data_IF_787537281540
#
_entry.id   IF_787537281540
#
_cell.length_a   1.000
_cell.length_b   1.000
_cell.length_c   1.000
_cell.angle_alpha   90.00
_cell.angle_beta   90.00
_cell.angle_gamma   90.00
#
_symmetry.space_group_name_H-M   'P 1'
#
loop_
_entity.id
_entity.type
_entity.pdbx_description
1 polymer ?
#
# COMPACT_ATOMS: atom_id res chain seq x y z
N UNK A 1 24.32 0.11 28.19
CA UNK A 1 23.53 -0.99 28.49
C UNK A 1 24.02 -1.56 27.80
N UNK A 2 23.94 -3.25 28.05
CA UNK A 2 23.89 -4.34 27.03
C UNK A 2 23.01 -5.42 27.38
N UNK A 3 22.80 -5.98 25.83
CA UNK A 3 22.06 -7.60 26.71
C UNK A 3 23.07 -8.55 26.91
N UNK A 4 22.68 -8.74 27.95
CA UNK A 4 23.20 -10.08 28.46
C UNK A 4 22.54 -11.86 28.02
N UNK A 5 21.14 -11.29 28.14
CA UNK A 5 20.74 -13.12 27.83
C UNK A 5 19.85 -12.84 26.74
N UNK A 6 19.50 -13.15 25.62
CA UNK A 6 18.38 -13.53 24.68
C UNK A 6 17.74 -14.89 24.41
N UNK A 7 16.94 -15.34 25.04
CA UNK A 7 15.67 -16.16 24.92
C UNK A 7 14.54 -16.05 24.56
N UNK A 8 14.59 -16.93 23.14
CA UNK A 8 13.15 -16.95 22.46
C UNK A 8 12.16 -17.92 22.58
N UNK A 9 10.79 -17.35 22.73
CA UNK A 9 9.89 -18.23 23.25
C UNK A 9 8.98 -18.62 22.48
N UNK A 10 8.48 -19.69 22.49
CA UNK A 10 7.29 -20.06 21.16
C UNK A 10 6.13 -20.58 21.95
N UNK A 11 4.72 -20.34 22.26
CA UNK A 11 3.67 -20.92 22.42
C UNK A 11 2.72 -21.26 21.27
N UNK A 12 3.17 -21.12 20.25
CA UNK A 12 2.58 -22.11 19.07
C UNK A 12 1.40 -20.61 18.41
N UNK A 13 1.03 -19.90 19.46
CA UNK A 13 0.24 -18.80 18.67
C UNK A 13 0.86 -17.34 18.40
N UNK A 14 2.32 -17.26 19.77
CA UNK A 14 2.94 -16.30 19.38
C UNK A 14 4.37 -16.55 19.72
N UNK A 15 5.39 -15.65 18.59
CA UNK A 15 6.86 -15.69 19.41
C UNK A 15 7.08 -14.70 19.69
N UNK A 16 7.57 -15.19 20.94
CA UNK A 16 8.46 -13.91 21.36
C UNK A 16 9.94 -13.72 21.51
N UNK A 17 9.90 -12.52 21.77
CA UNK A 17 11.90 -12.66 22.55
C UNK A 17 12.14 -12.19 23.33
N UNK A 18 12.73 -12.76 24.64
CA UNK A 18 13.01 -12.38 25.96
C UNK A 18 14.51 -11.97 26.08
N UNK A 19 14.63 -10.31 26.46
CA UNK A 19 15.88 -10.05 26.49
C UNK A 19 16.23 -9.61 27.99
N UNK A 20 17.63 -10.15 28.49
CA UNK A 20 18.01 -9.15 29.69
C UNK A 20 18.92 -8.36 29.45
N UNK A 21 18.68 -7.02 29.63
CA UNK A 21 19.38 -6.12 29.75
C UNK A 21 19.94 -5.79 31.46
N UNK A 22 21.35 -5.58 31.41
CA UNK A 22 22.09 -4.62 32.22
C UNK A 22 22.76 -3.21 31.79
N UNK A 23 22.25 -2.12 33.12
CA UNK A 23 22.87 -1.09 32.96
C UNK A 23 24.17 -1.36 34.20
N UNK A 24 24.94 -0.99 33.60
CA UNK A 24 26.14 -0.55 34.50
C UNK A 24 26.12 -0.01 35.83
N UNK A 25 27.23 0.17 36.37
CA UNK A 25 26.83 1.41 37.72
C UNK A 25 26.96 2.39 37.28
N UNK A 26 27.98 3.14 36.92
CA UNK A 26 28.02 4.47 36.02
C UNK A 26 26.75 4.81 35.46
N UNK A 27 26.24 4.08 34.83
CA UNK A 27 25.26 4.56 33.75
C UNK A 27 23.37 4.74 34.67
N UNK A 28 24.00 3.86 35.86
CA UNK A 28 22.99 4.00 36.99
C UNK A 28 22.90 5.38 37.71
N UNK A 29 24.24 5.63 37.73
CA UNK A 29 24.64 6.68 38.20
C UNK A 29 24.46 8.06 37.64
N UNK A 30 24.91 8.25 36.50
CA UNK A 30 24.63 9.10 35.84
C UNK A 30 22.89 9.40 35.73
N UNK A 31 22.11 7.94 35.54
CA UNK A 31 20.62 8.47 35.77
C UNK A 31 19.78 8.69 36.55
N UNK A 32 20.29 8.73 37.79
CA UNK A 32 20.24 9.13 39.23
C UNK A 32 20.49 10.87 39.11
N UNK A 33 21.88 11.28 38.74
CA UNK A 33 22.36 12.51 38.63
C UNK A 33 21.17 13.26 38.06
N UNK A 34 20.63 12.61 36.66
CA UNK A 34 20.06 13.49 35.98
C UNK A 34 18.51 13.33 36.41
N UNK A 35 18.19 12.72 36.96
CA UNK A 35 16.69 12.63 37.59
C UNK A 35 16.76 13.52 38.82
N UNK A 36 17.53 13.37 39.77
CA UNK A 36 17.88 14.22 41.09
C UNK A 36 17.74 15.62 40.29
N UNK A 37 18.64 15.71 39.41
CA UNK A 37 18.64 17.45 38.60
C UNK A 37 17.45 18.12 37.92
N UNK A 38 16.72 17.02 37.17
CA UNK A 38 15.11 17.55 37.14
C UNK A 38 13.84 17.66 38.43
N UNK A 39 14.18 16.77 39.19
CA UNK A 39 13.83 17.18 40.24
C UNK A 39 13.62 18.39 41.12
N UNK A 40 14.80 18.63 41.53
CA UNK A 40 15.96 19.71 41.64
C UNK A 40 15.22 21.53 41.18
N UNK A 41 14.25 21.34 39.91
CA UNK A 41 14.13 21.95 38.90
C UNK A 41 13.00 22.79 39.14
N UNK A 42 12.01 21.40 40.05
CA UNK A 42 10.46 21.83 40.04
C UNK A 42 10.35 23.05 41.55
N UNK A 43 9.32 23.32 41.75
CA UNK A 43 9.06 24.13 42.99
C UNK A 43 8.78 23.32 44.01
N UNK A 44 9.52 23.60 45.09
CA UNK A 44 9.92 22.39 46.24
C UNK A 44 9.73 23.44 47.42
N UNK A 45 8.58 23.66 48.19
CA UNK A 45 8.34 24.64 49.26
C UNK A 45 9.77 24.60 50.18
N UNK A 46 10.01 25.86 50.50
CA UNK A 46 10.82 26.25 51.75
C UNK A 46 12.45 26.30 50.57
N UNK A 47 12.39 25.96 49.75
CA UNK A 47 13.71 26.01 48.52
C UNK A 47 13.90 26.87 47.34
N UNK A 48 14.84 27.38 47.24
CA UNK A 48 15.29 27.90 45.53
C UNK A 48 14.99 26.33 44.72
N UNK A 49 15.10 26.90 43.34
CA UNK A 49 15.19 25.82 42.02
C UNK A 49 16.49 25.35 41.97
N UNK A 50 17.01 24.32 42.41
CA UNK A 50 18.02 23.43 41.98
C UNK A 50 18.94 23.46 43.79
N UNK A 51 18.13 23.91 44.77
CA UNK A 51 19.01 24.20 45.80
C UNK A 51 18.62 22.77 47.26
N UNK A 52 17.39 22.32 46.88
CA UNK A 52 17.14 21.54 47.83
C UNK A 52 17.81 20.81 47.90
N UNK A 53 18.34 20.06 49.39
CA UNK A 53 19.39 18.41 49.46
C UNK A 53 18.79 17.32 49.02
N UNK A 54 18.84 16.62 48.80
CA UNK A 54 18.49 15.21 48.40
C UNK A 54 17.62 14.02 48.96
N UNK A 55 17.80 14.24 50.55
CA UNK A 55 16.89 14.01 51.23
C UNK A 55 16.08 14.63 51.07
N UNK A 56 15.47 15.60 50.59
CA UNK A 56 14.09 16.77 50.67
C UNK A 56 13.77 16.24 49.02
N UNK A 57 14.47 16.09 48.00
CA UNK A 57 14.09 15.51 46.65
C UNK A 57 13.60 14.35 46.77
N UNK A 58 14.00 13.33 47.37
CA UNK A 58 13.37 12.48 47.76
C UNK A 58 11.81 12.05 48.45
N UNK A 59 11.70 12.58 49.39
CA UNK A 59 10.71 13.13 50.26
C UNK A 59 9.55 13.83 49.75
N UNK A 60 10.08 14.51 48.55
CA UNK A 60 9.13 15.64 47.38
C UNK A 60 8.31 14.05 46.56
N UNK A 61 9.21 13.50 46.08
CA UNK A 61 8.58 12.35 45.29
C UNK A 61 8.06 11.27 45.86
N UNK A 62 7.93 11.16 47.00
CA UNK A 62 7.05 9.99 48.20
C UNK A 62 8.26 9.06 48.29
N UNK A 63 9.19 9.82 48.89
CA UNK A 63 10.41 8.49 49.41
C UNK A 63 11.12 7.96 48.63
N UNK A 64 12.51 7.51 49.10
CA UNK A 64 14.04 7.11 48.70
C UNK A 64 13.34 5.45 47.51
N UNK A 65 12.56 4.72 47.55
CA UNK A 65 12.33 4.00 46.98
C UNK A 65 11.30 4.34 45.53
N UNK A 66 10.76 5.58 45.49
CA UNK A 66 9.69 6.20 44.82
C UNK A 66 10.72 7.25 43.52
N UNK A 67 11.57 7.40 44.52
CA UNK A 67 12.76 8.00 43.38
C UNK A 67 14.10 6.71 42.75
N UNK A 68 13.93 6.19 43.83
CA UNK A 68 14.83 4.82 42.57
C UNK A 68 13.69 4.12 41.61
N UNK A 69 12.67 4.33 41.68
CA UNK A 69 11.51 4.06 40.71
C UNK A 69 11.56 4.28 39.62
N UNK A 70 11.83 6.05 39.57
CA UNK A 70 11.86 7.47 38.78
C UNK A 70 13.30 7.08 38.01
N UNK A 71 14.26 6.41 39.01
CA UNK A 71 15.73 6.31 38.29
C UNK A 71 15.61 5.47 37.12
N UNK A 72 14.80 4.29 37.77
CA UNK A 72 14.75 3.15 36.62
C UNK A 72 14.09 3.18 35.16
N UNK A 73 12.89 3.97 35.56
CA UNK A 73 11.89 4.49 34.36
C UNK A 73 13.02 5.39 33.55
N UNK A 74 13.76 6.52 34.38
CA UNK A 74 14.80 7.15 32.83
C UNK A 74 15.37 6.54 32.60
N UNK A 75 16.28 5.49 33.35
CA UNK A 75 17.24 4.83 32.74
C UNK A 75 16.99 3.36 30.99
N UNK A 76 15.69 3.36 31.92
CA UNK A 76 14.70 2.24 30.72
C UNK A 76 14.89 3.32 29.28
N UNK A 77 13.93 4.66 29.55
CA UNK A 77 13.68 5.27 28.38
C UNK A 77 14.49 5.68 27.94
N UNK A 78 15.71 6.10 28.08
CA UNK A 78 17.00 6.72 27.76
C UNK A 78 17.97 5.66 26.71
N UNK A 79 17.99 4.63 27.62
CA UNK A 79 19.06 3.74 26.94
C UNK A 79 18.38 2.03 26.50
N UNK A 80 17.11 1.69 26.75
CA UNK A 80 16.61 0.72 26.91
C UNK A 80 16.61 0.54 24.81
N UNK A 81 15.53 1.07 24.80
CA UNK A 81 15.50 1.25 22.64
C UNK A 81 16.95 1.56 22.36
N UNK A 82 17.99 2.64 22.18
CA UNK A 82 19.40 2.05 21.80
C UNK A 82 19.93 0.73 22.03
N UNK A 83 20.20 0.13 23.18
CA UNK A 83 20.66 -1.10 23.73
C UNK A 83 19.80 -2.23 22.55
N UNK A 84 18.47 -2.20 22.31
CA UNK A 84 17.60 -2.85 21.50
C UNK A 84 18.26 -2.78 20.16
N UNK A 85 18.47 -0.99 19.56
CA UNK A 85 18.69 -0.65 18.14
C UNK A 85 20.38 -1.50 17.77
N UNK A 86 21.12 -1.44 18.67
CA UNK A 86 22.49 -1.99 18.96
C UNK A 86 22.56 -3.08 18.78
N UNK A 87 21.76 -4.41 19.16
CA UNK A 87 21.75 -5.69 19.07
C UNK A 87 20.64 -6.31 18.13
N UNK A 88 20.46 -5.44 17.47
CA UNK A 88 19.32 -5.53 15.96
C UNK A 88 17.98 -6.50 16.10
N UNK A 89 17.41 -5.80 17.18
CA UNK A 89 16.27 -6.34 17.75
C UNK A 89 15.21 -5.65 16.78
N UNK A 90 13.72 -5.90 16.62
CA UNK A 90 12.99 -5.09 16.24
C UNK A 90 11.41 -5.87 17.08
N UNK A 91 10.96 -4.96 17.56
CA UNK A 91 9.59 -5.72 18.39
C UNK A 91 8.39 -5.66 17.29
N UNK A 92 7.04 -7.03 17.04
CA UNK A 92 6.36 -6.20 16.60
C UNK A 92 4.98 -6.03 17.35
N UNK A 93 4.84 -4.51 17.54
CA UNK A 93 4.46 -3.59 18.27
C UNK A 93 4.93 -3.10 19.46
N UNK A 94 4.38 -2.85 20.70
CA UNK A 94 4.95 -2.39 21.98
C UNK A 94 6.03 -3.49 22.69
N UNK A 95 7.08 -3.26 22.96
CA UNK A 95 7.95 -4.10 23.96
C UNK A 95 7.43 -4.11 25.71
N UNK A 96 7.41 -4.93 26.44
CA UNK A 96 6.95 -5.24 27.86
C UNK A 96 8.39 -5.12 28.52
N UNK A 97 8.65 -3.99 29.48
CA UNK A 97 9.77 -3.71 30.55
C UNK A 97 9.41 -4.32 32.41
N UNK A 98 10.21 -5.71 32.27
CA UNK A 98 9.68 -6.03 33.37
C UNK A 98 10.70 -5.49 34.48
N UNK A 99 10.49 -5.00 35.45
CA UNK A 99 11.76 -4.68 36.72
C UNK A 99 11.46 -5.65 37.84
N UNK A 100 12.23 -6.05 37.79
CA UNK A 100 11.98 -7.95 39.45
C UNK A 100 13.01 -6.62 40.46
N UNK A 101 13.92 -6.27 40.57
CA UNK A 101 14.70 -5.48 41.51
C UNK A 101 15.06 -3.89 41.74
N UNK A 102 14.62 -3.47 42.84
CA UNK A 102 14.85 -1.99 42.99
C UNK A 102 16.25 -1.55 42.39
N UNK A 103 16.61 -0.62 41.93
CA UNK A 103 17.38 0.30 41.41
C UNK A 103 18.61 0.52 42.61
N UNK A 104 19.64 -0.04 42.81
CA UNK A 104 20.73 0.20 44.22
C UNK A 104 21.84 1.51 43.07
N UNK A 105 21.78 2.73 43.63
CA UNK A 105 22.55 3.25 43.00
C UNK A 105 24.59 3.09 43.58
N UNK A 106 25.32 2.81 42.28
CA UNK A 106 26.52 2.44 42.11
C UNK A 106 26.84 1.28 42.15
N UNK A 107 25.05 0.35 41.77
CA UNK A 107 25.28 -1.13 41.45
C UNK A 107 24.71 -1.37 39.77
N UNK A 108 25.01 -2.60 39.86
CA UNK A 108 24.82 -2.69 38.07
C UNK A 108 23.01 -3.07 38.29
N UNK A 109 22.05 -2.82 37.53
CA UNK A 109 21.08 -2.47 36.89
C UNK A 109 20.66 -3.60 36.40
N UNK A 110 19.61 -4.57 36.25
CA UNK A 110 19.48 -5.71 35.74
C UNK A 110 17.19 -5.70 35.50
N UNK A 111 17.37 -5.39 34.00
CA UNK A 111 15.93 -5.71 34.00
C UNK A 111 15.69 -6.32 32.67
N UNK A 112 13.91 -7.25 32.19
CA UNK A 112 14.27 -8.06 31.20
C UNK A 112 13.37 -7.13 30.35
N UNK A 113 13.42 -7.63 29.10
CA UNK A 113 12.39 -6.63 28.05
C UNK A 113 12.07 -7.78 27.04
N UNK A 114 10.07 -7.41 26.87
CA UNK A 114 9.96 -8.94 26.32
C UNK A 114 8.75 -8.51 25.41
N UNK A 115 8.35 -9.11 24.24
CA UNK A 115 7.64 -8.49 23.29
C UNK A 115 7.59 -9.74 21.53
N UNK A 116 6.26 -9.70 21.45
CA UNK A 116 6.72 -10.36 20.20
C UNK A 116 7.77 -10.00 18.75
N UNK A 117 8.12 -11.15 18.09
CA UNK A 117 8.78 -10.81 16.78
C UNK A 117 8.27 -11.31 15.71
N UNK A 118 9.02 -11.17 14.61
CA UNK A 118 8.67 -11.37 13.20
C UNK A 118 8.76 -12.92 13.69
N UNK A 119 7.64 -13.81 13.18
CA UNK A 119 7.57 -15.32 13.12
C UNK A 119 8.97 -16.09 12.56
N UNK A 120 9.12 -16.91 13.06
CA UNK A 120 10.62 -17.98 12.30
C UNK A 120 9.82 -18.92 11.39
N UNK A 121 9.60 -18.69 10.54
CA UNK A 121 8.84 -19.87 9.47
C UNK A 121 10.01 -20.29 8.77
N UNK A 122 9.58 -21.58 7.67
CA UNK A 122 10.63 -22.39 6.82
C UNK A 122 9.60 -22.38 5.79
N UNK A 123 10.70 -22.23 4.63
CA UNK A 123 10.62 -22.36 3.16
C UNK A 123 10.09 -24.01 2.98
N UNK A 124 9.59 -24.72 1.59
CA UNK A 124 9.60 -25.96 1.06
C UNK A 124 10.62 -25.93 0.26
N UNK A 125 11.79 -24.79 -0.46
CA UNK A 125 12.69 -25.12 -0.88
C UNK A 125 13.17 -23.21 -0.68
N UNK A 126 14.33 -23.23 -0.55
CA UNK A 126 15.01 -21.88 -0.88
C UNK A 126 16.04 -22.27 -2.14
N UNK A 127 15.85 -22.38 -2.93
CA UNK A 127 16.54 -22.54 -4.36
C UNK A 127 16.06 -20.85 -5.21
N UNK A 128 16.70 -20.72 -6.59
CA UNK A 128 16.18 -19.99 -6.83
C UNK A 128 14.56 -19.93 -7.79
N UNK A 129 13.50 -18.67 -7.59
CA UNK A 129 12.05 -19.17 -7.79
C UNK A 129 12.26 -18.89 -9.59
N UNK A 130 11.04 -19.52 -10.06
CA UNK A 130 10.59 -19.12 -11.03
C UNK A 130 9.48 -18.18 -11.13
N UNK A 131 9.62 -17.51 -12.49
CA UNK A 131 8.18 -16.28 -12.59
C UNK A 131 7.84 -16.44 -13.96
N UNK A 132 7.25 -15.86 -14.25
CA UNK A 132 6.66 -15.32 -15.81
C UNK A 132 6.68 -14.12 -15.95
N UNK A 133 7.63 -13.51 -16.75
CA UNK A 133 7.36 -12.05 -16.98
C UNK A 133 6.76 -11.87 -19.02
N UNK A 134 6.51 -10.92 -19.18
CA UNK A 134 6.11 -10.40 -20.27
C UNK A 134 7.14 -9.91 -21.09
N UNK A 135 7.58 -9.75 -22.42
CA UNK A 135 8.67 -9.39 -23.87
C UNK A 135 9.03 -7.99 -22.44
N UNK A 136 10.10 -8.10 -22.80
CA UNK A 136 10.81 -7.03 -22.24
C UNK A 136 11.08 -5.68 -23.27
N UNK A 137 10.67 -6.28 -24.81
CA UNK A 137 10.77 -5.26 -25.84
C UNK A 137 9.43 -5.44 -26.21
N UNK A 138 8.51 -4.17 -26.78
CA UNK A 138 7.11 -4.35 -27.32
C UNK A 138 6.62 -5.24 -28.54
N UNK A 139 5.65 -6.17 -28.30
CA UNK A 139 5.10 -6.71 -29.29
C UNK A 139 4.72 -6.50 -30.01
N UNK A 140 4.36 -6.65 -31.78
CA UNK A 140 3.50 -6.06 -32.46
C UNK A 140 2.07 -5.68 -32.38
N UNK A 141 1.59 -6.79 -31.16
CA UNK A 141 0.27 -6.78 -30.14
C UNK A 141 0.11 -6.14 -29.46
N UNK A 142 0.72 -5.36 -28.83
CA UNK A 142 1.12 -4.02 -28.41
C UNK A 142 0.85 -3.25 -28.70
N UNK A 143 1.43 -2.75 -29.46
CA UNK A 143 1.62 -1.60 -30.73
C UNK A 143 0.23 -1.70 -31.08
N UNK A 144 -0.22 -2.62 -31.88
CA UNK A 144 -1.47 -2.49 -32.36
C UNK A 144 -2.63 -2.45 -31.77
N UNK A 145 -2.45 -2.61 -29.86
CA UNK A 145 -3.71 -2.66 -28.83
C UNK A 145 -3.73 -0.78 -28.94
N UNK A 146 -2.46 -0.34 -28.80
CA UNK A 146 -2.28 0.91 -28.41
C UNK A 146 -2.66 1.90 -29.59
N UNK A 147 -2.21 1.24 -30.80
CA UNK A 147 -3.04 2.49 -32.04
C UNK A 147 -4.48 2.13 -32.41
N UNK A 148 -4.93 0.79 -31.78
CA UNK A 148 -6.65 0.97 -31.51
C UNK A 148 -7.15 1.78 -30.56
N UNK A 149 -6.62 1.81 -29.45
CA UNK A 149 -6.76 2.66 -28.51
C UNK A 149 -6.86 3.92 -28.69
N UNK A 150 -5.63 4.61 -29.73
CA UNK A 150 -5.54 5.32 -30.09
C UNK A 150 -6.62 6.02 -31.62
N UNK A 151 -7.03 5.34 -32.21
CA UNK A 151 -8.56 5.31 -32.86
C UNK A 151 -9.66 5.37 -32.17
N UNK A 152 -10.07 4.34 -30.79
CA UNK A 152 -11.24 5.23 -30.26
C UNK A 152 -10.86 6.43 -29.49
N UNK A 153 -9.67 6.95 -29.13
CA UNK A 153 -9.81 8.38 -28.62
C UNK A 153 -9.57 9.58 -30.01
N UNK A 154 -9.97 9.23 -30.83
CA UNK A 154 -9.42 10.20 -31.78
C UNK A 154 -10.85 10.13 -33.28
N UNK A 155 -11.84 9.02 -32.71
CA UNK A 155 -13.38 9.20 -33.00
C UNK A 155 -13.58 10.53 -33.64
N UNK A 156 -14.03 10.43 -34.48
CA UNK A 156 -15.75 11.45 -34.40
C UNK A 156 -16.82 11.14 -34.58
N UNK A 157 -17.97 11.87 -34.71
CA UNK A 157 -19.25 12.12 -34.87
C UNK A 157 -19.82 12.88 -35.85
N UNK A 158 -20.38 11.90 -37.01
CA UNK A 158 -20.76 12.62 -38.57
C UNK A 158 -22.51 12.15 -38.33
N UNK A 159 -23.49 13.42 -38.10
CA UNK A 159 -24.46 13.33 -38.61
C UNK A 159 -25.30 12.17 -39.53
N UNK A 160 -26.12 11.60 -39.22
CA UNK A 160 -27.05 11.00 -40.34
C UNK A 160 -28.11 11.71 -40.56
N UNK A 161 -27.63 12.31 -41.66
CA UNK A 161 -28.86 13.29 -42.78
C UNK A 161 -29.73 12.52 -43.13
N UNK A 162 -30.25 11.07 -43.05
CA UNK A 162 -31.65 10.61 -43.48
C UNK A 162 -32.80 10.25 -42.76
N UNK A 163 -33.51 10.98 -43.61
CA UNK A 163 -34.89 11.16 -42.10
C UNK A 163 -35.53 9.97 -42.03
N UNK A 164 -35.59 8.76 -42.93
CA UNK A 164 -36.24 7.25 -42.87
C UNK A 164 -35.12 6.46 -41.79
N UNK A 165 -33.73 6.68 -41.62
CA UNK A 165 -33.01 6.29 -40.76
C UNK A 165 -33.74 5.84 -39.69
N UNK A 166 -33.47 4.18 -39.25
CA UNK A 166 -33.69 3.67 -38.10
C UNK A 166 -32.64 3.49 -36.72
N UNK A 167 -32.44 3.94 -36.17
CA UNK A 167 -31.73 3.20 -34.91
C UNK A 167 -30.65 2.02 -35.17
N UNK A 168 -29.98 1.88 -35.22
CA UNK A 168 -29.02 0.44 -35.31
C UNK A 168 -28.26 -0.06 -34.13
N UNK A 169 -27.68 -0.66 -33.60
CA UNK A 169 -26.75 -0.88 -33.34
C UNK A 169 -25.21 -0.52 -33.13
N UNK A 170 -24.60 0.22 -32.58
CA UNK A 170 -23.84 1.05 -33.15
C UNK A 170 -23.72 2.45 -33.72
N UNK A 171 -25.02 2.98 -33.77
CA UNK A 171 -24.85 4.38 -33.78
C UNK A 171 -24.86 4.92 -32.69
N UNK A 172 -24.78 6.39 -33.04
CA UNK A 172 -24.41 7.51 -31.49
C UNK A 172 -25.94 8.08 -31.41
N UNK A 173 -27.26 7.97 -30.39
CA UNK A 173 -28.52 8.50 -30.42
C UNK A 173 -28.37 9.34 -29.43
N UNK A 174 -28.50 10.76 -29.81
CA UNK A 174 -28.61 11.82 -29.34
C UNK A 174 -29.88 12.11 -28.63
N UNK A 175 -30.12 11.89 -27.37
CA UNK A 175 -31.41 12.29 -26.82
C UNK A 175 -31.45 12.73 -25.66
N UNK A 176 -33.23 13.11 -24.54
CA UNK A 176 -33.34 13.86 -23.79
C UNK A 176 -33.70 12.35 -23.07
N UNK A 177 -33.51 12.41 -22.32
CA UNK A 177 -33.21 10.88 -21.09
C UNK A 177 -33.77 11.69 -19.52
N UNK A 178 -34.93 11.05 -19.43
CA UNK A 178 -35.37 11.00 -17.82
C UNK A 178 -35.55 9.55 -17.50
N UNK A 179 -34.45 9.23 -16.47
CA UNK A 179 -35.40 7.70 -15.82
C UNK A 179 -35.68 7.94 -14.67
N UNK A 180 -36.69 7.56 -14.02
CA UNK A 180 -37.54 7.42 -12.61
C UNK A 180 -36.98 5.63 -11.80
N UNK A 181 -37.51 5.52 -10.80
CA UNK A 181 -38.09 4.40 -9.94
C UNK A 181 -38.85 4.79 -8.91
N UNK A 182 -39.69 3.75 -9.19
CA UNK A 182 -40.76 3.78 -7.89
C UNK A 182 -41.63 5.41 -8.45
N UNK A 183 -41.38 6.21 -9.68
CA UNK A 183 -42.03 7.57 -9.59
C UNK A 183 -40.96 8.81 -9.35
N UNK A 184 -40.15 8.31 -8.48
CA UNK A 184 -38.69 9.51 -7.89
C UNK A 184 -38.09 9.22 -9.34
N UNK A 185 -37.38 10.58 -9.36
CA UNK A 185 -36.07 11.03 -10.36
C UNK A 185 -34.78 10.18 -9.96
N UNK A 186 -34.09 9.47 -10.76
CA UNK A 186 -32.95 8.75 -10.14
C UNK A 186 -32.10 10.15 -10.51
N UNK A 187 -31.16 10.09 -9.35
CA UNK A 187 -30.11 11.35 -9.50
C UNK A 187 -28.90 10.67 -10.53
N UNK A 188 -28.63 12.16 -11.00
CA UNK A 188 -27.45 11.19 -12.58
C UNK A 188 -28.29 10.99 -13.60
N UNK A 189 -29.15 10.62 -14.11
CA UNK A 189 -30.29 9.96 -14.86
C UNK A 189 -31.51 10.96 -15.46
N UNK A 190 -31.17 12.16 -15.53
CA UNK A 190 -31.90 12.90 -16.14
C UNK A 190 -30.63 14.05 -16.81
N UNK A 191 -31.41 14.03 -18.20
CA UNK A 191 -30.26 14.67 -19.29
C UNK A 191 -31.44 15.50 -20.58
N UNK A 192 -30.98 16.69 -20.51
CA UNK A 192 -31.68 17.76 -21.63
C UNK A 192 -31.22 17.20 -23.06
N UNK A 193 -30.04 16.49 -23.00
CA UNK A 193 -29.16 15.76 -24.27
C UNK A 193 -28.10 15.18 -24.00
N UNK A 194 -28.49 13.56 -23.70
CA UNK A 194 -27.19 12.73 -23.68
C UNK A 194 -26.94 12.11 -25.07
N UNK A 195 -25.56 11.85 -25.56
CA UNK A 195 -25.00 10.94 -26.16
C UNK A 195 -24.99 9.41 -25.48
N UNK A 196 -25.85 8.52 -26.46
CA UNK A 196 -26.14 7.26 -26.12
C UNK A 196 -24.86 6.33 -27.56
N UNK A 197 -24.00 5.83 -27.30
CA UNK A 197 -23.48 4.83 -28.00
C UNK A 197 -24.32 3.19 -28.16
N UNK A 198 -25.63 3.04 -28.87
CA UNK A 198 -25.84 1.92 -28.55
C UNK A 198 -25.01 0.46 -28.79
N UNK A 199 -24.74 -0.66 -27.71
CA UNK A 199 -23.99 -1.33 -27.46
C UNK A 199 -22.46 -1.09 -26.90
N UNK A 200 -21.63 -0.05 -26.39
CA UNK A 200 -21.00 0.09 -25.98
C UNK A 200 -21.20 0.23 -24.43
N UNK A 201 -22.04 -0.44 -24.07
CA UNK A 201 -22.05 -0.60 -22.37
C UNK A 201 -22.50 0.37 -21.70
N UNK A 202 -22.37 1.74 -22.42
CA UNK A 202 -22.68 3.36 -21.45
C UNK A 202 -23.71 3.17 -20.77
N UNK A 203 -24.78 2.23 -21.08
CA UNK A 203 -26.01 1.78 -20.86
C UNK A 203 -26.12 0.61 -20.63
N UNK A 204 -27.74 -0.15 -19.82
CA UNK A 204 -27.45 -1.68 -19.79
C UNK A 204 -27.96 -2.16 -21.05
N UNK A 205 -27.87 -3.23 -21.48
CA UNK A 205 -28.23 -3.79 -22.83
C UNK A 205 -29.45 -4.03 -22.97
N UNK A 206 -30.41 -3.82 -21.92
CA UNK A 206 -32.00 -4.05 -21.94
C UNK A 206 -32.63 -2.37 -22.56
N UNK A 207 -31.52 -1.33 -21.97
CA UNK A 207 -32.23 -0.06 -22.45
C UNK A 207 -31.47 0.00 -24.00
N UNK A 208 -30.47 -0.26 -23.91
CA UNK A 208 -30.14 -0.23 -25.85
C UNK A 208 -31.19 -0.86 -27.05
N UNK A 209 -31.44 -1.99 -26.18
CA UNK A 209 -32.38 -2.89 -27.27
C UNK A 209 -33.40 -2.17 -27.80
N UNK A 210 -34.24 -1.20 -26.68
CA UNK A 210 -35.78 -0.11 -26.90
C UNK A 210 -35.44 0.41 -27.67
N UNK A 211 -33.88 1.34 -27.72
CA UNK A 211 -33.79 2.20 -28.72
C UNK A 211 -33.44 1.72 -29.98
N UNK A 212 -33.09 0.38 -30.72
CA UNK A 212 -32.70 -0.07 -31.56
C UNK A 212 -34.27 0.08 -32.17
N UNK A 213 -34.31 0.45 -33.65
CA UNK A 213 -35.47 0.66 -34.34
C UNK A 213 -35.93 1.79 -34.36
N UNK A 214 -36.14 2.25 -33.15
CA UNK A 214 -36.71 4.12 -33.41
C UNK A 214 -35.73 5.04 -34.25
N UNK A 215 -37.14 6.02 -34.27
CA UNK A 215 -36.69 7.32 -35.45
C UNK A 215 -36.42 8.38 -34.69
N UNK A 216 -35.84 9.41 -35.89
CA UNK A 216 -35.87 10.65 -35.45
C UNK A 216 -37.23 11.16 -34.64
N UNK A 217 -37.19 11.69 -33.81
CA UNK A 217 -38.52 12.43 -33.04
C UNK A 217 -39.27 11.50 -31.97
N UNK A 218 -38.82 10.40 -32.23
CA UNK A 218 -39.59 9.05 -31.73
C UNK A 218 -39.76 9.87 -29.90
N UNK A 219 -40.60 9.43 -29.15
CA UNK A 219 -40.35 9.44 -27.51
C UNK A 219 -40.66 7.62 -27.29
N UNK A 220 -40.08 7.35 -26.50
CA UNK A 220 -39.96 6.00 -25.76
C UNK A 220 -40.20 6.38 -24.66
N UNK A 221 -41.04 5.16 -23.92
CA UNK A 221 -41.25 4.79 -22.52
C UNK A 221 -41.32 3.25 -22.51
N UNK A 222 -40.30 2.78 -21.25
CA UNK A 222 -39.83 1.43 -21.71
C UNK A 222 -38.91 1.10 -19.94
N UNK A 223 -39.63 -0.11 -19.66
CA UNK A 223 -38.98 0.05 -18.37
C UNK A 223 -38.09 -1.02 -18.77
N UNK A 224 -36.63 -0.66 -18.01
CA UNK A 224 -35.12 -1.47 -18.11
C UNK A 224 -34.56 -2.03 -17.47
N UNK A 225 -33.58 -2.74 -16.84
CA UNK A 225 -32.87 -3.47 -15.45
C UNK A 225 -31.49 -2.51 -15.14
N UNK A 226 -31.99 -2.21 -13.96
CA UNK A 226 -30.55 -1.51 -13.90
C UNK A 226 -29.05 -2.00 -13.42
N UNK A 227 -29.24 -3.46 -13.84
CA UNK A 227 -27.80 -4.34 -13.88
C UNK A 227 -27.85 -4.39 -15.55
N UNK A 228 -26.06 -4.39 -15.59
CA UNK A 228 -25.98 -4.76 -16.61
C UNK A 228 -25.33 -6.20 -16.89
N UNK A 229 -24.42 -6.22 -18.16
CA UNK A 229 -24.89 -8.21 -18.33
C UNK A 229 -24.14 -8.79 -17.56
N UNK A 230 -23.13 -8.29 -17.05
CA UNK A 230 -22.03 -8.80 -15.92
C UNK A 230 -22.34 -8.70 -14.30
N UNK A 231 -23.60 -7.93 -14.56
CA UNK A 231 -24.18 -8.09 -12.93
C UNK A 231 -24.00 -6.51 -11.89
N UNK A 232 -23.21 -5.66 -12.75
CA UNK A 232 -22.93 -4.53 -12.26
C UNK A 232 -24.35 -3.74 -11.91
N UNK A 233 -24.02 -2.83 -10.35
CA UNK A 233 -25.00 -1.83 -10.17
C UNK A 233 -24.81 -0.66 -10.46
N UNK A 234 -24.12 -0.21 -11.66
CA UNK A 234 -23.80 1.37 -11.68
C UNK A 234 -25.46 2.23 -11.46
N UNK A 235 -25.91 1.55 -11.91
CA UNK A 235 -27.41 2.47 -12.00
C UNK A 235 -28.58 2.05 -11.29
N UNK A 236 -28.28 1.32 -10.11
CA UNK A 236 -28.74 1.05 -8.95
C UNK A 236 -29.57 -0.54 -9.13
N UNK A 237 -30.60 -1.04 -8.58
CA UNK A 237 -31.07 -2.54 -8.10
C UNK A 237 -32.40 -2.19 -8.69
N UNK A 238 -32.57 -3.25 -9.36
CA UNK A 238 -33.87 -3.58 -10.12
C UNK A 238 -34.97 -2.83 -11.22
N UNK A 239 -35.51 -2.65 -11.24
CA UNK A 239 -36.49 -1.98 -12.62
C UNK A 239 -36.66 -0.41 -12.53
N UNK A 240 -35.86 -0.25 -13.56
CA UNK A 240 -35.87 1.40 -14.06
C UNK A 240 -37.19 1.71 -15.16
N UNK A 241 -37.37 3.05 -14.81
CA UNK A 241 -38.40 2.86 -16.40
C UNK A 241 -38.08 4.28 -16.79
N UNK A 242 -37.73 4.30 -18.10
CA UNK A 242 -36.95 5.44 -19.17
C UNK A 242 -38.68 6.19 -19.57
N UNK A 243 -37.90 7.17 -20.36
CA UNK A 243 -38.39 8.03 -21.28
C UNK A 243 -37.32 8.83 -22.05
N UNK A 244 -37.80 8.45 -23.06
CA UNK A 244 -36.33 9.11 -24.20
C UNK A 244 -36.88 9.44 -25.38
N UNK A 245 -36.84 10.60 -25.47
CA UNK A 245 -36.86 11.90 -26.63
C UNK A 245 -35.48 11.55 -27.51
N UNK A 246 -36.08 10.65 -28.83
CA UNK A 246 -34.60 11.03 -29.94
C UNK A 246 -34.44 12.14 -30.34
N UNK A 247 -33.63 12.94 -30.43
CA UNK A 247 -33.25 13.74 -30.76
C UNK A 247 -32.39 14.28 -32.50
N UNK A 248 -31.29 13.13 -32.72
CA UNK A 248 -30.40 13.23 -33.24
C UNK A 248 -29.93 11.63 -33.59
N UNK A 249 -29.57 11.24 -34.55
CA UNK A 249 -28.71 9.85 -34.97
C UNK A 249 -27.35 10.69 -35.33
N UNK A 250 -26.35 10.25 -34.90
CA UNK A 250 -24.89 10.15 -35.47
C UNK A 250 -24.30 9.11 -35.57
N UNK A 251 -23.32 8.97 -36.55
CA UNK A 251 -22.57 7.47 -36.97
C UNK A 251 -20.59 7.85 -36.43
N UNK A 252 -20.63 6.69 -35.42
CA UNK A 252 -19.14 7.30 -34.98
C UNK A 252 -18.30 6.42 -36.55
N UNK A 253 -17.12 7.52 -36.69
CA UNK A 253 -16.49 7.99 -37.55
C UNK A 253 -14.99 7.62 -36.87
N UNK A 254 -14.15 5.99 -36.88
CA UNK A 254 -13.32 5.79 -36.66
C UNK A 254 -12.07 5.43 -37.64
N UNK A 255 -11.03 6.73 -37.47
CA UNK A 255 -10.08 7.20 -38.56
C UNK A 255 -9.60 5.61 -38.55
N UNK A 256 -9.30 5.88 -39.80
CA UNK A 256 -7.83 4.03 -40.22
C UNK A 256 -6.76 4.52 -39.43
N UNK A 257 -5.64 3.36 -39.35
CA UNK A 257 -4.54 3.68 -38.61
C UNK A 257 -3.40 4.17 -39.57
N UNK A 258 -3.51 5.30 -39.92
CA UNK A 258 -2.97 5.47 -41.42
C UNK A 258 -2.09 7.33 -41.21
N UNK A 259 -1.84 7.72 -42.04
CA UNK A 259 -0.99 8.83 -41.98
C UNK A 259 -1.74 10.18 -41.68
N UNK A 260 -3.09 10.16 -42.12
CA UNK A 260 -3.76 11.06 -41.07
C UNK A 260 -4.26 10.85 -39.75
N UNK A 261 -4.55 10.24 -39.25
CA UNK A 261 -4.26 9.56 -37.85
C UNK A 261 -2.88 10.27 -37.13
N UNK A 262 -2.00 9.46 -37.88
CA UNK A 262 -0.28 9.44 -37.77
C UNK A 262 -0.03 11.44 -37.62
N UNK A 263 -0.90 12.33 -38.70
CA UNK A 263 -0.98 13.81 -38.74
C UNK A 263 -1.94 14.52 -37.52
N UNK A 264 -2.87 14.05 -36.95
CA UNK A 264 -3.66 14.40 -35.67
C UNK A 264 -2.81 14.46 -34.19
N UNK A 265 -1.45 13.29 -34.62
CA UNK A 265 -1.05 12.97 -33.25
C UNK A 265 0.40 13.14 -33.26
N UNK A 266 0.84 14.43 -34.13
CA UNK A 266 1.59 15.10 -34.65
C UNK A 266 3.08 14.30 -34.92
N UNK A 267 2.47 13.06 -35.78
CA UNK A 267 3.53 12.47 -36.45
C UNK A 267 3.56 12.67 -37.76
N UNK A 268 5.17 11.82 -38.54
CA UNK A 268 5.06 12.70 -39.79
C UNK A 268 4.14 11.57 -40.78
N UNK A 269 4.16 10.17 -40.53
CA UNK A 269 3.04 9.25 -40.99
C UNK A 269 2.80 8.01 -40.54
N UNK A 270 2.43 7.23 -40.79
CA UNK A 270 2.12 6.01 -40.22
C UNK A 270 2.97 4.83 -39.82
N UNK A 271 4.40 4.97 -39.87
CA UNK A 271 5.21 3.88 -40.03
C UNK A 271 5.92 5.40 -38.50
N UNK A 272 6.19 6.30 -38.59
CA UNK A 272 6.75 6.88 -37.52
C UNK A 272 5.71 7.06 -36.46
N UNK A 273 4.75 6.87 -36.32
CA UNK A 273 3.63 6.23 -35.13
C UNK A 273 3.92 5.80 -34.63
N UNK A 274 4.09 4.30 -35.32
CA UNK A 274 4.34 2.59 -34.77
C UNK A 274 5.69 2.98 -34.10
N UNK A 275 6.64 3.40 -34.66
CA UNK A 275 7.90 3.75 -33.85
C UNK A 275 7.87 4.78 -32.74
N UNK A 276 6.79 5.68 -33.01
CA UNK A 276 7.23 6.00 -31.53
C UNK A 276 6.45 5.64 -30.42
N UNK A 277 5.58 4.64 -30.69
CA UNK A 277 4.28 4.33 -29.60
C UNK A 277 5.25 2.89 -29.18
N UNK A 278 6.04 2.17 -30.32
CA UNK A 278 7.20 1.31 -29.55
C UNK A 278 7.61 1.74 -29.04
N UNK A 279 8.43 2.86 -29.25
CA UNK A 279 9.32 3.47 -28.47
C UNK A 279 8.78 3.86 -26.79
N UNK A 280 7.80 4.28 -26.95
CA UNK A 280 7.05 4.51 -25.61
C UNK A 280 6.53 3.37 -24.61
N UNK A 281 5.86 2.33 -25.26
CA UNK A 281 5.88 1.09 -24.77
C UNK A 281 7.43 0.55 -23.83
N UNK A 282 8.43 0.43 -24.66
CA UNK A 282 9.49 0.05 -24.04
C UNK A 282 10.36 1.08 -23.42
N UNK A 283 10.06 2.18 -23.10
CA UNK A 283 10.29 3.24 -21.98
C UNK A 283 9.52 2.86 -21.17
N UNK A 284 8.00 2.65 -21.03
CA UNK A 284 7.48 2.10 -19.93
C UNK A 284 7.63 0.73 -19.24
N UNK A 285 8.07 -0.55 -20.09
CA UNK A 285 8.52 -1.73 -19.77
C UNK A 285 10.34 -1.41 -19.10
N UNK A 286 10.73 -0.82 -19.43
CA UNK A 286 12.06 -0.23 -19.13
C UNK A 286 11.84 0.15 -17.77
N UNK A 287 11.33 1.00 -17.32
CA UNK A 287 10.89 1.23 -15.74
C UNK A 287 10.25 0.58 -15.01
N UNK A 288 9.03 -0.04 -15.35
CA UNK A 288 7.68 -0.76 -14.75
C UNK A 288 8.55 -2.21 -14.37
N UNK A 289 9.68 -3.25 -15.32
CA UNK A 289 9.71 -4.37 -15.58
C UNK A 289 10.65 -4.46 -14.42
N UNK A 290 11.47 -3.89 -13.50
CA UNK A 290 12.57 -4.20 -13.14
C UNK A 290 11.80 -4.60 -11.34
N UNK A 291 10.95 -3.64 -11.45
CA UNK A 291 9.48 -3.64 -10.09
C UNK A 291 8.40 -4.76 -9.99
N UNK A 292 8.32 -5.70 -11.35
CA UNK A 292 7.80 -6.26 -11.50
C UNK A 292 8.53 -7.76 -11.80
N UNK A 293 9.39 -7.78 -11.77
CA UNK A 293 10.05 -8.82 -11.68
C UNK A 293 10.56 -9.05 -9.86
N UNK A 294 11.19 -8.01 -9.27
CA UNK A 294 11.15 -7.98 -7.88
C UNK A 294 9.64 -8.54 -7.49
N UNK A 295 8.19 -8.24 -7.58
CA UNK A 295 7.13 -8.00 -6.87
C UNK A 295 6.40 -9.65 -7.06
N UNK A 296 6.91 -10.60 -8.75
CA UNK A 296 7.04 -11.60 -8.62
C UNK A 296 7.43 -12.41 -8.34
N UNK A 297 8.84 -12.37 -7.85
CA UNK A 297 10.53 -13.26 -7.79
C UNK A 297 9.71 -12.97 -6.25
N UNK A 298 9.25 -12.25 -5.27
CA UNK A 298 9.19 -12.28 -4.16
C UNK A 298 7.53 -12.91 -3.37
N UNK A 299 6.78 -12.99 -4.17
CA UNK A 299 5.42 -13.46 -4.16
C UNK A 299 6.07 -15.05 -4.42
N UNK A 300 6.39 -15.65 -5.54
CA UNK A 300 7.20 -16.78 -5.43
C UNK A 300 7.18 -16.99 -4.45
N UNK A 301 8.65 -16.63 -3.42
CA UNK A 301 8.97 -17.20 -2.55
C UNK A 301 8.12 -17.30 -1.83
N UNK A 302 7.56 -16.14 -1.21
CA UNK A 302 6.03 -16.19 -0.15
C UNK A 302 5.17 -17.53 -0.58
N UNK A 303 5.03 -18.27 -1.77
CA UNK A 303 4.15 -19.08 -2.07
C UNK A 303 4.76 -20.60 -1.73
N UNK A 304 6.06 -20.57 -1.33
CA UNK A 304 6.89 -21.64 -0.53
C UNK A 304 6.94 -21.65 0.70
N UNK A 305 6.25 -20.89 1.13
CA UNK A 305 6.17 -20.62 2.97
C UNK A 305 5.35 -21.79 3.41
N UNK A 306 5.79 -22.51 4.40
CA UNK A 306 5.42 -23.64 5.26
C UNK A 306 4.09 -23.60 6.16
N UNK A 307 3.18 -23.19 6.15
CA UNK A 307 1.83 -23.09 6.88
C UNK A 307 1.28 -22.10 7.35
N UNK A 308 0.81 -21.13 7.57
CA UNK A 308 0.10 -19.92 7.88
C UNK A 308 0.68 -19.05 9.20
N UNK A 309 0.91 -17.99 8.87
CA UNK A 309 1.67 -17.31 9.25
C UNK A 309 0.46 -17.14 10.61
N UNK A 310 0.85 -16.67 11.79
CA UNK A 310 0.71 -16.46 13.03
C UNK A 310 -0.15 -15.35 12.88
N UNK A 311 -1.49 -15.06 13.80
CA UNK A 311 -2.63 -13.72 13.43
C UNK A 311 -2.09 -13.02 14.20
N UNK A 312 -1.32 -12.69 15.18
CA UNK A 312 -0.73 -11.75 16.15
C UNK A 312 0.02 -10.60 14.97
N UNK A 313 0.66 -11.31 13.75
CA UNK A 313 1.26 -10.78 12.72
C UNK A 313 0.54 -10.20 11.63
N UNK A 314 0.09 -11.05 11.48
CA UNK A 314 -0.90 -10.23 10.31
C UNK A 314 -1.88 -9.25 11.21
N UNK A 315 -2.22 -9.25 12.09
CA UNK A 315 -3.10 -8.24 12.71
C UNK A 315 -2.18 -6.51 12.93
N UNK A 316 -0.38 -7.09 13.14
CA UNK A 316 0.15 -6.36 13.56
C UNK A 316 -0.08 -5.50 11.92
N UNK A 317 0.84 -6.32 10.80
CA UNK A 317 0.94 -5.85 9.20
C UNK A 317 -0.40 -5.19 8.94
N UNK A 318 -1.91 -5.59 9.17
CA UNK A 318 -3.11 -5.36 8.95
C UNK A 318 -3.34 -3.76 9.54
N UNK A 319 -2.46 -3.12 10.48
CA UNK A 319 -2.58 -2.14 11.01
C UNK A 319 -1.61 -1.39 10.23
N UNK A 320 -0.32 -1.70 9.54
CA UNK A 320 0.38 -0.54 9.19
C UNK A 320 -0.71 -0.26 7.78
N UNK A 321 -0.87 -1.73 6.79
CA UNK A 321 -2.09 -1.25 5.94
C UNK A 321 -2.99 -0.63 5.87
N UNK A 322 -3.59 -0.55 6.61
CA UNK A 322 -4.97 0.10 7.08
C UNK A 322 -4.37 1.57 7.21
N UNK A 323 -2.82 2.13 8.14
CA UNK A 323 -2.72 2.89 8.01
C UNK A 323 -2.56 4.16 6.70
N UNK A 324 -1.59 3.14 5.75
CA UNK A 324 -1.16 3.42 4.30
C UNK A 324 -2.38 4.33 3.51
N UNK A 325 -3.43 3.16 3.66
CA UNK A 325 -4.70 3.20 2.87
C UNK A 325 -5.32 4.52 3.38
N UNK A 326 -5.26 5.00 4.96
CA UNK A 326 -5.57 6.13 5.18
C UNK A 326 -5.41 7.80 4.68
N UNK A 327 -3.52 7.36 4.80
CA UNK A 327 -2.79 8.41 4.09
C UNK A 327 -3.18 8.34 2.53
N UNK A 328 -3.28 7.76 2.18
CA UNK A 328 -3.80 7.15 0.14
C UNK A 328 -4.79 8.63 0.12
N UNK A 329 -5.81 7.96 1.01
CA UNK A 329 -6.83 8.99 0.99
C UNK A 329 -6.52 10.35 1.23
N UNK A 330 -6.01 10.88 2.21
CA UNK A 330 -5.87 12.35 3.27
C UNK A 330 -4.67 12.81 1.62
N UNK A 331 -4.08 11.98 1.08
CA UNK A 331 -3.25 12.60 -0.08
C UNK A 331 -3.92 12.72 -1.63
N UNK A 332 -5.22 12.03 -2.15
CA UNK A 332 -5.87 12.21 -2.44
C UNK A 332 -6.65 13.67 -2.56
N UNK A 333 -7.20 13.99 -0.85
CA UNK A 333 -8.21 14.83 -0.70
C UNK A 333 -9.41 14.43 -0.53
N UNK A 334 -9.51 13.28 0.04
CA UNK A 334 -10.88 12.79 0.30
C UNK A 334 -10.63 11.92 1.22
N UNK A 335 -11.66 11.45 2.29
CA UNK A 335 -11.80 10.59 2.78
C UNK A 335 -12.23 9.54 3.01
N UNK A 336 -11.69 8.50 3.71
CA UNK A 336 -12.93 7.12 3.72
C UNK A 336 -14.21 7.46 4.08
N UNK A 337 -14.73 8.02 4.57
CA UNK A 337 -16.31 8.40 4.84
C UNK A 337 -17.21 8.57 3.51
N UNK A 338 -15.99 10.04 3.07
CA UNK A 338 -16.67 10.13 1.66
C UNK A 338 -16.17 9.25 0.38
N UNK A 339 -15.30 8.47 0.12
CA UNK A 339 -15.25 7.25 -0.43
C UNK A 339 -16.30 6.27 -0.47
N UNK A 340 -16.67 5.86 0.48
CA UNK A 340 -17.67 5.03 0.97
C UNK A 340 -19.07 5.12 0.52
N UNK A 341 -19.70 6.83 0.77
CA UNK A 341 -20.76 7.09 0.45
C UNK A 341 -20.72 7.46 -1.51
N UNK A 342 -19.73 7.19 -1.93
CA UNK A 342 -19.62 7.06 -3.72
C UNK A 342 -19.50 6.17 -3.84
N UNK A 343 -19.32 5.23 -3.20
CA UNK A 343 -19.29 3.74 -3.74
C UNK A 343 -19.78 2.71 -2.74
N UNK A 344 -21.16 3.40 -2.66
CA UNK A 344 -22.21 2.05 -2.40
C UNK A 344 -21.84 1.76 -0.93
N UNK A 345 -21.62 1.94 0.13
CA UNK A 345 -21.12 1.51 1.43
C UNK A 345 -19.92 0.21 1.26
N UNK A 346 -19.44 -0.33 0.26
CA UNK A 346 -19.00 -1.36 0.01
C UNK A 346 -17.43 -1.37 1.16
N UNK A 347 -17.91 -0.77 2.46
CA UNK A 347 -17.03 -1.12 3.95
C UNK A 347 -16.54 -2.58 3.72
N UNK A 348 -16.71 -3.37 3.45
CA UNK A 348 -16.61 -5.04 3.33
C UNK A 348 -15.86 -5.43 2.54
N UNK A 349 -15.80 -5.12 1.00
CA UNK A 349 -14.71 -5.02 0.17
C UNK A 349 -13.31 -4.49 0.85
N UNK A 350 -13.53 -3.05 1.09
CA UNK A 350 -12.29 -2.60 1.71
C UNK A 350 -11.91 -3.31 2.63
N UNK A 351 -12.62 -4.03 3.67
CA UNK A 351 -11.80 -4.86 4.88
C UNK A 351 -11.17 -6.07 4.38
N UNK A 352 -12.29 -6.70 3.67
CA UNK A 352 -11.45 -7.88 2.92
C UNK A 352 -9.96 -7.49 2.23
N UNK A 353 -10.03 -6.61 1.50
CA UNK A 353 -8.74 -6.04 0.84
C UNK A 353 -7.90 -5.76 1.42
N UNK A 354 -8.04 -4.78 2.29
CA UNK A 354 -6.80 -4.72 3.57
C UNK A 354 -6.07 -5.75 4.26
N UNK A 355 -7.71 -7.18 4.36
CA UNK A 355 -7.36 -8.35 5.29
C UNK A 355 -5.92 -9.07 4.33
N UNK A 356 -6.57 -9.63 3.03
CA UNK A 356 -5.73 -10.36 1.64
C UNK A 356 -4.04 -9.28 2.00
N UNK A 357 -4.32 -7.93 1.99
CA UNK A 357 -2.96 -7.59 1.42
C UNK A 357 -2.14 -7.55 2.46
N UNK A 358 -2.58 -7.73 4.18
CA UNK A 358 -1.55 -8.14 5.46
C UNK A 358 -1.51 -9.07 5.44
N UNK A 359 -2.28 -10.24 4.85
CA UNK A 359 -1.74 -11.48 4.81
C UNK A 359 -0.65 -11.35 3.84
N UNK A 360 -0.54 -11.38 2.35
CA UNK A 360 0.21 -11.54 1.49
C UNK A 360 1.53 -10.58 2.15
N UNK A 361 1.80 -9.35 2.45
CA UNK A 361 2.29 -8.96 3.15
C UNK A 361 3.26 -9.55 4.26
N UNK A 362 2.64 -10.05 5.05
CA UNK A 362 2.90 -10.68 6.26
C UNK A 362 3.69 -12.15 5.84
N UNK A 363 3.04 -12.93 4.71
CA UNK A 363 4.01 -14.06 4.04
C UNK A 363 5.31 -13.31 3.31
N UNK A 364 5.70 -12.41 2.43
CA UNK A 364 6.44 -11.78 1.88
C UNK A 364 7.31 -12.18 3.09
N UNK A 365 7.80 -11.05 4.17
CA UNK A 365 8.40 -11.27 5.27
C UNK A 365 8.75 -11.66 5.93
N UNK A 366 7.98 -12.81 6.43
CA UNK A 366 8.33 -14.27 6.67
C UNK A 366 9.33 -14.81 5.73
N UNK A 367 8.80 -14.88 4.69
CA UNK A 367 9.68 -15.95 3.47
C UNK A 367 10.80 -14.83 3.13
N UNK A 368 11.25 -14.12 3.22
CA UNK A 368 12.64 -12.90 3.05
C UNK A 368 13.16 -13.22 4.20
N UNK A 369 12.57 -13.44 5.56
CA UNK A 369 13.38 -13.44 6.77
C UNK A 369 14.20 -15.20 6.67
N UNK A 370 13.12 -15.83 6.35
CA UNK A 370 13.72 -17.04 6.47
C UNK A 370 14.20 -17.27 5.66
N UNK A 371 14.60 -17.04 3.89
CA UNK A 371 15.61 -16.85 3.37
C UNK A 371 16.71 -15.95 3.57
N UNK A 372 16.86 -14.86 4.20
CA UNK A 372 18.06 -14.28 4.77
C UNK A 372 18.59 -15.02 6.00
N UNK A 373 17.91 -15.97 6.48
CA UNK A 373 18.53 -16.68 7.46
C UNK A 373 19.60 -17.74 6.97
N UNK A 374 19.04 -19.09 5.80
CA UNK A 374 19.42 -19.83 5.50
C UNK A 374 20.55 -19.37 4.60
N UNK A 375 20.54 -17.98 4.03
CA UNK A 375 21.53 -17.79 3.15
C UNK A 375 22.58 -16.98 3.66
N UNK A 376 22.37 -16.73 5.27
CA UNK A 376 23.48 -15.88 6.01
C UNK A 376 23.91 -14.11 5.27
N UNK A 377 22.33 -13.71 5.18
CA UNK A 377 22.18 -12.65 4.16
C UNK A 377 22.88 -11.24 5.27
N UNK A 378 24.47 -10.69 5.38
CA UNK A 378 24.39 -10.13 6.05
C UNK A 378 24.82 -8.46 5.58
N UNK A 379 24.52 -7.61 6.40
CA UNK A 379 24.36 -5.92 5.91
C UNK A 379 25.56 -5.46 6.75
N UNK A 380 26.15 -4.73 5.36
CA UNK A 380 27.33 -3.67 6.19
C UNK A 380 27.01 -2.45 5.57
N UNK A 381 27.63 -1.54 6.29
CA UNK A 381 27.54 -0.30 5.82
C UNK A 381 27.48 0.43 4.45
N UNK A 382 28.36 -0.60 3.70
CA UNK A 382 28.17 0.55 2.48
C UNK A 382 27.08 -0.19 1.78
N UNK A 383 26.09 -1.35 2.11
CA UNK A 383 24.38 -1.87 2.07
C UNK A 383 23.95 -0.63 2.73
N UNK A 384 24.02 -0.09 3.38
CA UNK A 384 23.41 0.97 4.35
C UNK A 384 23.25 2.01 3.27
N UNK A 385 25.08 2.25 3.18
CA UNK A 385 25.03 4.14 1.95
C UNK A 385 24.32 3.40 0.96
N UNK A 386 24.15 2.94 0.17
CA UNK A 386 23.62 2.29 -1.18
C UNK A 386 22.02 2.39 -1.04
N UNK A 387 21.64 1.84 -0.04
CA UNK A 387 20.40 2.53 0.38
C UNK A 387 19.94 3.55 0.78
N UNK A 388 20.50 4.54 1.52
CA UNK A 388 20.45 5.56 1.31
C UNK A 388 20.28 6.86 0.24
N UNK A 389 21.18 5.99 -0.57
CA UNK A 389 21.71 7.08 -1.78
C UNK A 389 20.59 7.58 -2.71
N UNK A 390 19.46 6.56 -2.51
CA UNK A 390 18.16 6.31 -2.90
C UNK A 390 17.37 7.63 -2.96
N UNK A 391 17.18 8.15 -1.42
CA UNK A 391 16.91 9.39 -0.60
C UNK A 391 17.60 10.63 -1.49
N UNK A 392 16.35 11.66 -1.41
CA UNK A 392 17.33 12.96 -1.72
C UNK A 392 18.20 13.59 -0.46
N UNK A 393 18.30 13.55 0.55
CA UNK A 393 19.36 13.54 1.50
C UNK A 393 19.82 12.53 2.25
N UNK A 394 20.23 12.25 1.79
CA UNK A 394 21.12 10.52 2.49
C UNK A 394 21.56 10.61 3.94
N UNK A 395 21.81 12.15 4.45
CA UNK A 395 23.00 12.40 5.73
C UNK A 395 21.70 12.65 6.48
N UNK A 396 21.30 13.13 6.30
CA UNK A 396 19.47 14.00 6.90
C UNK A 396 19.80 12.58 7.70
N UNK A 397 18.67 11.79 6.32
CA UNK A 397 17.79 10.65 6.51
C UNK A 397 18.62 9.39 7.56
N UNK A 398 19.90 9.19 7.21
CA UNK A 398 20.52 8.46 8.41
C UNK A 398 20.61 9.26 9.85
N UNK A 399 21.05 10.46 9.64
CA UNK A 399 20.95 11.01 11.12
C UNK A 399 19.52 11.03 11.81
N UNK A 400 18.67 11.03 10.85
CA UNK A 400 17.28 10.80 11.69
C UNK A 400 16.77 9.12 12.14
N UNK A 401 17.40 8.55 11.41
CA UNK A 401 17.46 6.51 11.80
C UNK A 401 18.20 6.76 13.23
N UNK A 402 19.57 7.24 13.09
CA UNK A 402 19.86 7.44 14.47
C UNK A 402 19.24 8.01 15.50
N UNK A 403 19.65 9.15 15.69
CA UNK A 403 18.37 9.95 16.65
C UNK A 403 17.28 9.28 17.16
N UNK A 404 16.47 8.52 16.13
CA UNK A 404 15.58 7.58 16.82
C UNK A 404 15.36 6.63 17.41
N UNK A 405 16.63 5.63 17.31
CA UNK A 405 17.53 4.51 17.70
C UNK A 405 16.43 3.23 16.30
N UNK A 406 16.79 3.98 15.12
CA UNK A 406 15.83 2.69 14.18
C UNK A 406 16.58 2.25 13.18
N UNK A 407 18.06 2.16 13.50
CA UNK A 407 19.24 1.63 12.85
C UNK A 407 18.75 0.18 12.44
N UNK A 408 18.15 -0.54 13.49
CA UNK A 408 17.96 -1.86 13.39
C UNK A 408 16.91 -2.10 12.13
N UNK A 409 15.85 -1.72 12.26
CA UNK A 409 14.96 -1.42 10.90
C UNK A 409 15.54 -1.26 10.18
N UNK A 410 16.21 0.10 9.55
CA UNK A 410 17.08 -0.04 8.49
C UNK A 410 18.08 -1.04 7.70
N UNK A 411 18.55 -1.46 8.70
CA UNK A 411 19.22 -2.51 8.57
C UNK A 411 18.61 -4.08 8.13
N UNK A 412 17.13 -4.23 8.49
CA UNK A 412 16.12 -4.91 8.13
C UNK A 412 15.83 -4.63 6.81
N UNK A 413 15.55 -3.57 6.14
CA UNK A 413 15.09 -3.12 5.13
C UNK A 413 16.65 -3.74 4.47
N UNK A 414 17.48 -2.86 4.40
CA UNK A 414 18.90 -3.34 3.58
C UNK A 414 18.56 -5.20 3.45
N UNK A 415 18.63 -5.87 4.54
CA UNK A 415 18.44 -7.22 4.40
C UNK A 415 17.65 -7.71 3.27
N UNK A 416 16.17 -7.25 3.36
CA UNK A 416 15.56 -7.28 2.55
C UNK A 416 15.65 -7.26 0.76
N UNK A 417 16.11 -5.78 1.21
CA UNK A 417 16.23 -5.44 -0.69
C UNK A 417 17.48 -6.36 -0.69
N UNK A 418 18.86 -6.87 -0.27
CA UNK A 418 19.35 -7.74 -0.75
C UNK A 418 18.48 -9.04 -1.10
N UNK A 419 18.06 -9.72 0.14
CA UNK A 419 17.63 -11.23 -0.38
C UNK A 419 16.32 -10.76 -1.61
N UNK A 420 15.87 -10.05 -1.97
CA UNK A 420 15.03 -9.50 -2.85
C UNK A 420 15.85 -9.73 -4.71
N UNK A 421 17.33 -8.95 -4.19
CA UNK A 421 17.95 -8.52 -5.33
C UNK A 421 18.73 -10.07 -5.89
N UNK A 422 18.90 -10.90 -4.64
CA UNK A 422 19.79 -12.23 -4.74
C UNK A 422 17.83 -13.24 -5.26
N UNK A 423 17.14 -12.70 -5.33
CA UNK A 423 16.01 -13.69 -5.60
C UNK A 423 16.01 -13.37 -7.38
N UNK A 424 16.16 -12.03 -7.30
CA UNK A 424 16.03 -11.94 -9.20
C UNK A 424 17.26 -12.29 -10.22
N UNK A 425 18.32 -12.00 -9.69
CA UNK A 425 19.85 -12.79 -10.16
C UNK A 425 19.40 -14.23 -10.03
N UNK A 426 18.51 -14.86 -9.50
CA UNK A 426 18.65 -16.44 -8.92
C UNK A 426 17.72 -16.85 -9.90
N UNK A 427 17.10 -16.10 -9.82
CA UNK A 427 14.73 -16.14 -10.70
C UNK A 427 15.19 -17.38 -11.94
N UNK A 428 14.80 -18.07 -12.75
CA UNK A 428 14.57 -18.72 -14.11
C UNK A 428 13.16 -17.72 -14.15
N UNK A 429 13.25 -17.27 -15.54
CA UNK A 429 12.69 -16.48 -16.01
C UNK A 429 11.66 -17.25 -17.15
N UNK A 430 10.41 -17.07 -17.76
CA UNK A 430 9.81 -17.57 -18.28
C UNK A 430 9.51 -16.38 -19.35
N UNK A 431 9.57 -15.86 -20.31
CA UNK A 431 8.63 -15.10 -21.00
C UNK A 431 7.12 -15.38 -21.81
N UNK A 432 6.36 -14.99 -21.28
CA UNK A 432 5.16 -15.68 -21.84
C UNK A 432 4.32 -14.16 -22.52
N UNK A 433 3.35 -14.08 -23.42
CA UNK A 433 2.98 -13.20 -24.49
C UNK A 433 1.58 -13.44 -23.75
N UNK A 434 1.22 -12.96 -22.42
CA UNK A 434 0.11 -12.39 -21.67
C UNK A 434 -0.10 -10.81 -21.44
N UNK A 435 -1.39 -10.81 -21.53
CA UNK A 435 -1.41 -9.05 -21.09
C UNK A 435 -0.94 -8.97 -19.45
N UNK A 436 -0.05 -7.55 -19.47
CA UNK A 436 0.36 -7.29 -18.58
C UNK A 436 -0.51 -6.29 -17.82
#
# INVERSE_FOLDING_TARGET
MQVKDRVREDDGDKQELVLTLVASADEVKEAADKFFAEIAQRDIPGFRKGKAPRAVLEQNVGGHKNAMGGVAEMLINENAFKALDDADVIFVGEPDFNVDNDVVEGQPFTFTVSGAVVPQMKLSSYDGVSIEMPPDEATDAEVERQLKHLQDVYHSFEKIDDPDHVAEMGDVVSAAVTVTQDGNAVNGLRYATRMIELGSGSMPASFDEHLVGSKLGDTLEFDFEAKDDEGNTQFGDGQLHANVEIQEFRRKIVPEIGDELAAKVGCMDAEDMRKQMRHQINQHKEAELPGLMVQRAVDALADRLVGDVPQYYVDFIRQDVGREMMQSFEKQGTSLQEWLLNNNGKADEIKENVTQEAIRRARIDCALEALIAEKGIEVTDEDIEKELAQEDDAIATREKWEKANRMAELRKVCRHSKASRWLVQTAEVTVVDGEA
#
